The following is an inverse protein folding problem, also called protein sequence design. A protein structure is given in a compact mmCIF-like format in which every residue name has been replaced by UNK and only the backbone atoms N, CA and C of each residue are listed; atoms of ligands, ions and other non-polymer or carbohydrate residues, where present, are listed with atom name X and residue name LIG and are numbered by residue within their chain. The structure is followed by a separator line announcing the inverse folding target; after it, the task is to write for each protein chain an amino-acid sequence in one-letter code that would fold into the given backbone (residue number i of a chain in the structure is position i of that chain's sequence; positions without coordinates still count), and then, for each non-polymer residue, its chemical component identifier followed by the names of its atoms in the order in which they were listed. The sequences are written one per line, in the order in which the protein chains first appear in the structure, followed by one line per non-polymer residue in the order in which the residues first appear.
data_IF_406465280885
#
_entry.id   IF_406465280885
#
_cell.length_a   1.000
_cell.length_b   1.000
_cell.length_c   1.000
_cell.angle_alpha   90.00
_cell.angle_beta   90.00
_cell.angle_gamma   90.00
#
_symmetry.space_group_name_H-M   'P 1'
#
loop_
_entity.id
_entity.type
_entity.pdbx_description
1 polymer ?
#
# COMPACT_ATOMS: atom_id res chain seq x y z
N UNK A 1 20.99 11.22 -5.97
CA UNK A 1 22.10 11.73 -7.01
C UNK A 1 22.66 10.77 -7.58
N UNK A 2 23.73 11.07 -8.39
CA UNK A 2 24.68 9.96 -9.27
C UNK A 2 25.19 9.14 -8.55
N UNK A 3 25.38 7.78 -8.33
CA UNK A 3 26.18 7.11 -7.33
C UNK A 3 25.31 6.38 -5.77
N UNK A 4 23.75 6.83 -5.59
CA UNK A 4 23.74 6.71 -4.31
C UNK A 4 22.63 5.60 -4.72
N UNK A 5 22.54 4.21 -3.80
CA UNK A 5 21.90 3.06 -3.82
C UNK A 5 20.73 3.49 -3.06
N UNK A 6 19.52 3.38 -3.20
CA UNK A 6 18.05 2.86 -2.21
C UNK A 6 17.92 1.79 -2.46
N UNK A 7 17.41 1.10 -1.33
CA UNK A 7 17.01 -0.52 -1.13
C UNK A 7 16.23 -0.26 0.00
N UNK A 8 14.56 -0.92 -0.53
CA UNK A 8 13.43 -0.79 -0.10
C UNK A 8 12.49 -1.96 -0.30
N UNK A 9 11.52 -2.69 0.57
CA UNK A 9 10.44 -3.41 0.10
C UNK A 9 9.18 -2.75 -0.31
N UNK A 10 9.32 -1.29 -0.22
CA UNK A 10 7.71 -0.66 0.25
C UNK A 10 8.18 0.27 -1.21
N UNK A 11 6.80 -0.27 -1.78
CA UNK A 11 6.62 0.54 -3.26
C UNK A 11 6.20 1.46 -3.41
N UNK A 12 5.78 2.31 -2.40
CA UNK A 12 5.42 3.64 -2.55
C UNK A 12 6.59 4.57 -2.44
N UNK A 13 7.15 4.02 -1.52
CA UNK A 13 9.09 4.71 -1.52
C UNK A 13 9.68 4.77 -2.83
N UNK A 14 9.72 3.40 -3.27
CA UNK A 14 10.37 3.60 -4.75
C UNK A 14 9.73 4.02 -6.32
N UNK A 15 8.18 4.30 -5.89
CA UNK A 15 7.82 5.44 -6.66
C UNK A 15 7.82 6.35 -6.46
N UNK A 16 8.21 7.15 -5.58
CA UNK A 16 9.11 8.44 -4.89
C UNK A 16 10.15 8.90 -5.26
N UNK A 17 11.21 7.66 -5.09
CA UNK A 17 12.69 7.98 -5.76
C UNK A 17 12.70 7.38 -7.24
N UNK A 18 11.68 6.96 -8.33
CA UNK A 18 11.81 6.90 -9.40
C UNK A 18 11.14 8.53 -9.92
N UNK A 19 11.98 9.50 -9.13
CA UNK A 19 10.87 10.74 -9.62
C UNK A 19 11.54 11.35 -11.37
N UNK A 20 11.47 10.50 -12.26
CA UNK A 20 11.96 10.43 -12.98
C UNK A 20 11.52 9.81 -14.63
N UNK A 21 10.19 9.69 -13.84
CA UNK A 21 9.35 8.46 -14.60
C UNK A 21 8.63 8.99 -16.06
N UNK A 22 9.37 9.29 -17.22
CA UNK A 22 9.10 10.18 -18.55
C UNK A 22 7.52 9.02 -19.07
N UNK A 23 7.60 8.43 -18.91
CA UNK A 23 6.13 8.01 -19.73
C UNK A 23 5.11 8.34 -18.76
N UNK A 24 3.88 8.80 -19.93
CA UNK A 24 2.88 9.31 -19.08
C UNK A 24 2.06 8.11 -18.35
N UNK A 25 1.82 7.09 -18.99
CA UNK A 25 0.96 6.21 -18.36
C UNK A 25 1.59 5.50 -17.15
N UNK A 26 3.00 5.27 -17.31
CA UNK A 26 3.45 5.17 -16.17
C UNK A 26 3.98 5.96 -14.95
N UNK A 27 3.55 7.40 -15.49
CA UNK A 27 3.36 8.30 -14.38
C UNK A 27 2.48 8.07 -13.69
N UNK A 28 1.02 7.92 -14.43
CA UNK A 28 -0.17 8.07 -14.10
C UNK A 28 -0.46 6.70 -13.24
N UNK A 29 -0.12 5.48 -13.13
CA UNK A 29 0.42 4.46 -12.56
C UNK A 29 0.82 4.97 -10.86
N UNK A 30 1.78 5.52 -11.22
CA UNK A 30 2.85 6.06 -10.23
C UNK A 30 1.83 6.72 -9.28
N UNK A 31 1.20 7.62 -9.35
CA UNK A 31 0.08 8.46 -8.93
C UNK A 31 -1.46 7.88 -8.29
N UNK A 32 -1.78 6.80 -8.99
CA UNK A 32 -2.84 6.13 -8.73
C UNK A 32 -2.11 4.88 -7.23
N UNK A 33 -1.50 4.30 -7.32
CA UNK A 33 -0.46 3.18 -6.44
C UNK A 33 -0.35 4.65 -5.57
N UNK A 34 0.08 5.69 -5.30
CA UNK A 34 0.62 6.59 -4.07
C UNK A 34 -0.75 6.62 -3.54
N UNK A 35 -1.90 7.54 -4.22
CA UNK A 35 -3.15 7.81 -3.63
C UNK A 35 -3.83 6.49 -2.89
N UNK A 36 -3.52 5.11 -3.48
CA UNK A 36 -4.23 3.94 -2.65
C UNK A 36 -3.37 3.59 -1.42
N UNK A 37 -1.79 4.29 -1.65
CA UNK A 37 -1.03 4.24 -0.30
C UNK A 37 -1.25 5.06 0.34
N UNK A 38 -1.57 6.24 0.50
CA UNK A 38 -2.23 7.37 1.36
C UNK A 38 -3.76 6.97 1.97
N UNK A 39 -5.04 6.31 1.73
CA UNK A 39 -5.57 5.71 2.42
C UNK A 39 -5.20 3.68 3.31
N UNK A 40 -4.48 3.14 2.55
CA UNK A 40 -4.50 2.01 3.16
C UNK A 40 -2.89 1.56 3.57
N UNK A 41 -2.32 2.49 3.59
CA UNK A 41 -0.38 2.35 3.94
C UNK A 41 0.25 0.67 3.57
N UNK A 42 -0.37 0.22 2.88
CA UNK A 42 0.23 -1.02 2.04
C UNK A 42 -0.62 -1.73 1.01
N UNK A 43 0.05 -2.53 0.60
CA UNK A 43 -0.30 -2.79 -1.09
C UNK A 43 0.30 -2.04 -2.39
N UNK A 44 0.71 -1.18 -2.19
CA UNK A 44 1.26 -0.47 -3.34
C UNK A 44 1.83 -1.37 -4.92
N UNK A 45 2.62 -2.16 -4.00
CA UNK A 45 3.69 -3.05 -4.99
C UNK A 45 2.49 -4.02 -5.59
N UNK A 46 1.78 -4.18 -5.07
CA UNK A 46 0.51 -5.32 -5.50
C UNK A 46 -0.75 -4.49 -6.60
N UNK A 47 -0.81 -3.49 -6.23
CA UNK A 47 -1.37 -2.65 -6.82
C UNK A 47 -0.99 -2.50 -8.20
N UNK A 48 0.59 -1.87 -8.10
CA UNK A 48 1.27 -1.69 -9.40
C UNK A 48 1.14 -2.99 -10.68
N UNK A 49 1.44 -3.50 -9.83
CA UNK A 49 1.23 -5.05 -10.62
C UNK A 49 -0.06 -5.78 -11.24
N UNK A 50 -0.99 -5.28 -10.76
CA UNK A 50 -2.40 -5.65 -10.98
C UNK A 50 -2.79 -4.72 -12.26
N UNK A 51 -2.59 -3.31 -11.75
CA UNK A 51 -2.61 -2.46 -13.26
C UNK A 51 -1.66 -2.79 -14.39
N UNK A 52 -0.64 -3.02 -14.05
CA UNK A 52 0.48 -2.99 -15.19
C UNK A 52 -0.45 -4.47 -16.22
N UNK A 53 -0.42 -5.57 -15.48
CA UNK A 53 -1.13 -6.52 -16.10
C UNK A 53 -2.34 -6.27 -17.01
N UNK A 54 -3.26 -5.95 -16.14
CA UNK A 54 -4.49 -5.16 -16.66
C UNK A 54 -4.36 -4.55 -18.10
N UNK A 55 -3.38 -3.36 -17.92
CA UNK A 55 -3.25 -2.84 -19.24
C UNK A 55 -2.29 -3.68 -20.46
N UNK A 56 -1.22 -4.39 -19.76
CA UNK A 56 -0.56 -5.51 -20.70
C UNK A 56 -1.37 -6.31 -21.69
N UNK A 57 -2.97 -6.83 -20.91
CA UNK A 57 -3.47 -7.46 -21.60
C UNK A 57 -4.93 -6.88 -22.50
N UNK A 58 -5.10 -5.60 -21.97
CA UNK A 58 -5.77 -4.58 -23.10
C UNK A 58 -4.89 -4.20 -24.35
N UNK A 59 -3.47 -3.99 -24.13
CA UNK A 59 -3.02 -4.03 -25.44
C UNK A 59 -2.72 -4.47 -26.15
N UNK A 60 -2.82 -5.65 -25.88
CA UNK A 60 -2.44 -7.20 -26.90
C UNK A 60 -4.28 -7.37 -27.14
N UNK A 61 -5.53 -6.84 -26.81
CA UNK A 61 -7.02 -7.40 -27.59
C UNK A 61 -6.63 -6.46 -28.64
N UNK A 62 -5.87 -4.95 -28.01
CA UNK A 62 -5.86 -3.43 -29.20
C UNK A 62 -5.09 -4.01 -30.12
N UNK A 63 -4.25 -4.53 -30.31
CA UNK A 63 -3.20 -5.40 -31.08
C UNK A 63 -4.31 -6.06 -32.04
N UNK A 64 -4.84 -6.89 -31.63
CA UNK A 64 -6.25 -7.89 -32.51
C UNK A 64 -7.41 -7.08 -32.88
N UNK A 65 -7.20 -6.31 -32.73
CA UNK A 65 -8.52 -5.00 -33.37
C UNK A 65 -9.53 -4.60 -33.02
N UNK A 66 -9.52 -5.27 -31.38
CA UNK A 66 -10.14 -4.80 -30.33
C UNK A 66 -10.67 -3.66 -30.13
N UNK A 67 -11.59 -2.21 -30.15
CA UNK A 67 -11.59 -1.07 -29.70
C UNK A 67 -11.36 -0.52 -28.46
N UNK A 68 -10.41 0.10 -28.00
CA UNK A 68 -10.17 0.38 -26.32
C UNK A 68 -11.21 0.92 -25.85
N UNK A 69 -12.78 1.37 -26.23
CA UNK A 69 -13.84 1.62 -25.61
C UNK A 69 -14.01 0.27 -25.04
N UNK A 70 -14.19 -0.87 -25.77
CA UNK A 70 -15.63 -1.90 -25.40
C UNK A 70 -14.29 -2.08 -24.18
N UNK A 71 -12.84 -2.46 -24.11
CA UNK A 71 -11.97 -2.58 -22.93
C UNK A 71 -11.96 -1.76 -21.56
N UNK A 72 -12.31 -0.44 -21.91
CA UNK A 72 -13.02 0.36 -21.30
C UNK A 72 -14.06 -0.52 -20.46
N UNK A 73 -15.40 -0.36 -21.25
CA UNK A 73 -16.82 -0.97 -20.48
C UNK A 73 -16.50 -2.14 -20.09
N UNK A 74 -15.40 -2.94 -20.41
CA UNK A 74 -15.40 -4.45 -19.90
C UNK A 74 -14.57 -4.19 -18.68
N UNK A 75 -13.73 -3.25 -18.44
CA UNK A 75 -12.81 -3.24 -16.76
C UNK A 75 -14.34 -2.19 -16.20
N UNK A 76 -14.82 -1.56 -16.48
CA UNK A 76 -16.19 -0.96 -15.67
C UNK A 76 -16.92 -2.27 -15.17
N UNK A 77 -17.41 -3.08 -16.17
CA UNK A 77 -18.10 -4.19 -15.49
C UNK A 77 -17.28 -5.12 -14.78
N UNK A 78 -16.36 -5.38 -14.49
CA UNK A 78 -15.41 -5.97 -13.84
C UNK A 78 -15.23 -5.57 -12.85
N UNK A 79 -14.85 -4.11 -12.54
CA UNK A 79 -14.92 -3.34 -11.55
C UNK A 79 -16.12 -3.50 -10.23
N UNK A 80 -16.90 -3.40 -11.33
CA UNK A 80 -18.66 -3.86 -10.07
C UNK A 80 -18.78 -4.92 -9.63
N UNK A 81 -18.27 -6.06 -10.54
CA UNK A 81 -18.25 -7.31 -10.15
C UNK A 81 -17.59 -7.85 -9.21
N UNK A 82 -16.61 -6.89 -9.36
CA UNK A 82 -15.37 -7.42 -8.46
C UNK A 82 -15.61 -7.08 -6.42
N UNK A 83 -15.90 -5.66 -6.70
CA UNK A 83 -16.64 -5.12 -5.42
C UNK A 83 -17.64 -5.78 -4.52
N UNK A 84 -18.65 -6.10 -5.47
CA UNK A 84 -19.68 -7.39 -4.98
C UNK A 84 -19.14 -8.08 -4.56
N UNK A 85 -18.22 -9.01 -5.32
CA UNK A 85 -17.43 -10.29 -4.36
C UNK A 85 -16.90 -9.82 -3.47
N UNK A 86 -16.41 -9.01 -3.30
CA UNK A 86 -15.29 -8.76 -2.37
C UNK A 86 -16.33 -8.51 -0.94
N UNK A 87 -17.85 -7.54 -1.19
CA UNK A 87 -18.80 -7.71 -0.26
C UNK A 87 -19.11 -8.61 0.36
N UNK A 88 -18.97 -10.09 -0.45
CA UNK A 88 -19.31 -10.92 -0.09
C UNK A 88 -17.88 -11.93 0.32
N UNK A 89 -17.29 -11.40 0.22
CA UNK A 89 -15.54 -12.43 1.07
C UNK A 89 -14.88 -11.54 2.27
N UNK A 90 -15.27 -10.26 2.57
CA UNK A 90 -14.93 -9.85 3.67
C UNK A 90 -14.87 -10.26 4.77
N UNK A 91 -14.15 -9.95 5.51
CA UNK A 91 -14.28 -10.55 7.10
C UNK A 91 -14.50 -9.50 7.81
N UNK A 92 -15.64 -9.27 8.37
CA UNK A 92 -15.71 -7.97 9.31
C UNK A 92 -15.33 -8.58 10.78
N UNK A 93 -14.36 -7.98 11.38
CA UNK A 93 -14.18 -7.89 12.82
C UNK A 93 -14.26 -6.32 13.84
N UNK A 94 -14.71 -6.54 14.84
CA UNK A 94 -14.51 -5.63 16.15
C UNK A 94 -12.95 -5.15 15.71
N UNK A 95 -12.84 -3.52 16.11
CA UNK A 95 -11.43 -3.04 16.27
C UNK A 95 -11.40 -3.29 17.25
N UNK A 96 -10.76 -4.77 18.06
CA UNK A 96 -9.62 -4.33 19.40
C UNK A 96 -8.36 -4.79 18.90
N UNK A 97 -7.87 -4.59 20.16
CA UNK A 97 -6.25 -4.37 20.20
C UNK A 97 -5.84 -5.59 19.97
N UNK A 98 -6.22 -7.02 19.13
CA UNK A 98 -5.78 -8.33 18.87
C UNK A 98 -6.05 -8.19 17.58
N UNK A 99 -6.82 -7.80 16.89
CA UNK A 99 -7.07 -7.09 15.52
C UNK A 99 -6.63 -6.71 14.93
N UNK A 100 -6.39 -5.27 15.36
CA UNK A 100 -5.29 -4.27 15.36
C UNK A 100 -3.55 -4.75 15.73
N UNK A 101 -3.17 -5.90 16.17
CA UNK A 101 -1.92 -5.97 16.35
C UNK A 101 -2.08 -7.46 15.35
N UNK A 102 -2.77 -7.94 14.96
CA UNK A 102 -2.66 -8.79 13.50
C UNK A 102 -2.54 -8.01 11.99
N UNK A 103 -3.14 -7.17 12.15
CA UNK A 103 -3.25 -6.52 10.65
C UNK A 103 -1.68 -5.47 10.79
N UNK A 104 -1.57 -4.94 11.59
CA UNK A 104 0.01 -4.28 11.90
C UNK A 104 1.20 -5.44 11.91
N UNK A 105 0.95 -6.59 12.29
CA UNK A 105 2.07 -7.66 12.10
C UNK A 105 2.10 -7.76 10.22
N UNK A 106 1.13 -8.29 10.14
CA UNK A 106 0.96 -8.79 8.74
C UNK A 106 1.89 -7.70 7.65
N UNK A 107 0.96 -6.47 7.92
CA UNK A 107 2.70 -5.33 7.01
C UNK A 107 3.45 -5.45 7.70
N UNK A 108 4.08 -4.99 8.78
CA UNK A 108 4.83 -5.41 8.64
C UNK A 108 6.51 -6.15 8.70
N UNK A 109 5.33 -7.53 8.96
CA UNK A 109 6.39 -8.58 8.40
C UNK A 109 6.63 -8.74 6.67
N UNK A 110 5.90 -8.05 6.33
CA UNK A 110 6.76 -7.77 4.43
C UNK A 110 7.41 -6.81 4.81
N UNK A 111 8.25 -6.54 5.52
CA UNK A 111 8.87 -5.18 5.48
C UNK A 111 10.34 -5.20 6.39
N UNK A 112 10.51 -5.78 6.98
CA UNK A 112 11.32 -5.65 8.36
C UNK A 112 11.44 -7.52 8.81
N UNK A 113 12.34 -7.79 9.35
CA UNK A 113 12.39 -9.16 9.96
C UNK A 113 11.82 -9.51 11.16
N UNK A 114 11.05 -10.17 11.02
CA UNK A 114 10.06 -11.49 11.81
C UNK A 114 10.14 -10.58 13.27
N UNK A 115 11.73 -10.70 13.81
CA UNK A 115 11.65 -10.05 15.44
C UNK A 115 11.26 -8.72 15.49
N UNK A 116 11.82 -8.24 14.52
CA UNK A 116 11.78 -6.76 14.60
C UNK A 116 10.01 -6.01 14.52
N UNK A 117 9.75 -7.18 13.71
CA UNK A 117 8.48 -6.89 13.20
C UNK A 117 7.31 -6.82 14.38
N UNK A 118 7.72 -7.86 14.92
CA UNK A 118 6.62 -8.05 16.33
C UNK A 118 7.31 -7.35 17.38
N UNK A 119 8.21 -6.69 17.42
CA UNK A 119 8.45 -5.74 18.55
C UNK A 119 7.40 -4.09 18.26
N UNK A 120 7.51 -3.94 16.72
CA UNK A 120 7.29 -2.73 16.19
C UNK A 120 6.12 -2.78 16.30
N UNK A 121 5.17 -4.09 16.29
CA UNK A 121 3.77 -4.11 16.05
C UNK A 121 3.16 -3.79 17.26
N UNK A 122 3.12 -4.21 18.50
CA UNK A 122 2.59 -3.68 19.69
C UNK A 122 3.14 -2.25 19.56
N UNK A 123 4.22 -1.47 19.81
CA UNK A 123 4.41 -0.18 19.69
C UNK A 123 3.50 1.09 18.85
N UNK A 124 3.61 0.48 17.33
CA UNK A 124 2.72 0.95 16.31
C UNK A 124 1.10 0.78 16.96
N UNK A 125 0.47 -0.05 17.29
CA UNK A 125 -0.69 -0.71 17.75
C UNK A 125 -1.08 0.41 18.86
N UNK A 126 -0.35 0.50 20.25
CA UNK A 126 -0.46 1.28 21.26
C UNK A 126 -0.63 2.92 21.23
N UNK A 127 0.37 3.30 19.88
CA UNK A 127 0.62 4.52 19.56
C UNK A 127 -0.69 5.11 18.84
N UNK A 128 -0.95 4.15 18.01
CA UNK A 128 -2.82 4.10 17.56
C UNK A 128 -3.60 4.38 18.50
N UNK A 129 -3.29 3.62 19.20
CA UNK A 129 -4.97 3.36 20.59
C UNK A 129 -4.78 4.57 21.42
N UNK A 130 -3.15 5.08 21.40
CA UNK A 130 -3.07 6.67 22.31
C UNK A 130 -3.81 7.98 21.47
N UNK A 131 -4.27 7.78 20.25
CA UNK A 131 -4.06 9.06 19.77
C UNK A 131 -5.83 9.13 19.15
N UNK A 132 -6.60 7.51 18.77
CA UNK A 132 -7.86 7.39 18.63
C UNK A 132 -8.74 8.06 19.94
N UNK A 133 -9.51 8.82 19.19
CA UNK A 133 -10.76 9.11 19.77
C UNK A 133 -12.13 8.69 19.42
N UNK A 134 -12.48 8.86 20.06
CA UNK A 134 -14.00 8.16 20.05
C UNK A 134 -15.01 8.99 19.06
N UNK A 135 -15.48 8.60 18.05
CA UNK A 135 -16.47 8.61 16.76
C UNK A 135 -15.66 10.22 16.18
N UNK A 136 -14.12 10.13 16.10
CA UNK A 136 -13.60 11.27 15.65
C UNK A 136 -12.21 10.09 14.10
N UNK A 137 -12.13 10.58 13.10
CA UNK A 137 -10.94 9.78 11.99
C UNK A 137 -9.51 10.10 12.94
N UNK A 138 -8.67 9.04 12.63
CA UNK A 138 -7.52 9.29 13.35
C UNK A 138 -6.67 10.18 12.92
N UNK A 139 -6.01 10.68 13.39
CA UNK A 139 -5.17 12.07 12.77
C UNK A 139 -3.48 11.02 13.11
N UNK A 140 -2.83 10.78 12.14
CA UNK A 140 -1.92 10.12 11.69
C UNK A 140 -0.58 11.08 12.26
N UNK A 141 -0.39 12.24 11.79
CA UNK A 141 0.01 13.37 12.42
C UNK A 141 0.52 13.42 13.60
N UNK A 142 -0.62 13.36 14.73
CA UNK A 142 0.07 13.13 16.20
C UNK A 142 0.43 12.21 16.36
N UNK A 143 1.16 11.35 15.52
CA UNK A 143 2.08 10.14 16.17
C UNK A 143 3.68 10.84 15.21
N UNK A 144 4.75 10.78 15.88
CA UNK A 144 6.24 11.44 15.53
C UNK A 144 7.11 10.43 15.37
N UNK A 145 7.65 10.18 14.51
CA UNK A 145 8.55 8.94 14.42
C UNK A 145 9.62 9.40 13.86
N UNK A 146 11.06 9.76 14.86
CA UNK A 146 12.02 9.99 15.74
C UNK A 146 12.89 8.63 14.99
N UNK A 147 14.06 9.21 13.82
CA UNK A 147 14.97 8.48 12.87
C UNK A 147 15.94 8.36 13.28
N UNK A 148 17.22 7.56 14.29
CA UNK A 148 18.31 7.36 14.45
C UNK A 148 19.42 6.82 13.98
N UNK A 149 20.45 6.91 13.53
CA UNK A 149 21.59 6.11 12.90
C UNK A 149 22.09 5.60 14.35
N UNK A 150 21.78 4.41 14.88
CA UNK A 150 22.31 4.23 15.32
C UNK A 150 23.64 2.73 15.65
N UNK A 151 24.29 1.94 16.67
CA UNK A 151 25.06 1.32 16.54
C UNK A 151 24.56 -0.14 17.03
N UNK A 152 23.48 0.05 18.25
CA UNK A 152 22.65 -0.82 18.59
C UNK A 152 21.37 -1.44 17.55
N UNK A 153 20.39 -2.87 18.18
CA UNK A 153 19.08 -2.76 17.94
C UNK A 153 18.29 -1.86 18.07
N UNK A 154 17.26 -1.47 17.32
CA UNK A 154 15.82 -0.64 17.65
C UNK A 154 15.25 -0.80 19.18
N UNK A 155 15.28 -0.14 19.68
CA UNK A 155 15.05 -0.20 21.01
C UNK A 155 13.45 0.85 21.32
N UNK A 156 12.75 -0.13 21.72
CA UNK A 156 11.35 1.06 22.29
C UNK A 156 11.44 1.85 23.67
N UNK A 157 11.37 2.80 23.56
CA UNK A 157 11.14 3.44 25.39
C UNK A 157 9.68 3.70 25.40
#
# INVERSE_FOLDING_TARGET
GAGDIKLTKDGNVLLHELQQIQHPTASLIAKVATAQDDITGDGTTSNVLIIGELLKQADLYISEGLHPRIITEGFEAAKEKALQFLEQVKVSKEMDRETLIDVARTSLRTKVHAELADVLTEAVVDSILAIRKKDEPIDLFMVEIMEMKHKSETVIA
#
